data_IF_153673449913
#
_entry.id   IF_153673449913
#
_cell.length_a   1.000
_cell.length_b   1.000
_cell.length_c   1.000
_cell.angle_alpha   90.00
_cell.angle_beta   90.00
_cell.angle_gamma   90.00
#
_symmetry.space_group_name_H-M   'P 1'
#
loop_
_entity.id
_entity.type
_entity.pdbx_description
1 polymer ?
#
# COMPACT_ATOMS: atom_id res chain seq x y z
N UNK A 1 3.86 50.53 -77.22
CA UNK A 1 3.32 50.08 -78.43
C UNK A 1 4.40 48.74 -78.36
N UNK A 2 3.86 47.40 -78.62
CA UNK A 2 4.49 46.18 -78.73
C UNK A 2 5.63 45.89 -79.64
N UNK A 3 6.69 45.11 -79.79
CA UNK A 3 7.09 44.05 -80.28
C UNK A 3 8.26 43.22 -79.47
N UNK A 4 7.59 42.17 -78.81
CA UNK A 4 7.56 40.67 -79.72
C UNK A 4 9.08 39.84 -80.37
N UNK A 5 9.13 38.89 -79.23
CA UNK A 5 9.36 37.59 -80.35
C UNK A 5 9.66 36.37 -78.78
N UNK A 6 8.36 35.37 -78.61
CA UNK A 6 8.58 34.33 -79.42
C UNK A 6 9.83 32.88 -78.96
N UNK A 7 9.75 31.90 -78.30
CA UNK A 7 9.26 30.65 -77.90
C UNK A 7 10.35 29.88 -78.21
N UNK A 8 10.27 28.31 -78.02
CA UNK A 8 9.05 27.31 -76.72
C UNK A 8 10.05 27.05 -76.25
N UNK A 9 9.57 25.88 -74.72
CA UNK A 9 9.75 24.66 -74.96
C UNK A 9 8.93 23.72 -73.54
N UNK A 10 8.15 23.23 -74.32
CA UNK A 10 7.51 21.90 -73.04
C UNK A 10 8.36 20.76 -73.48
N UNK A 11 8.44 19.89 -72.57
CA UNK A 11 7.89 18.76 -72.47
C UNK A 11 7.24 18.36 -70.91
N UNK A 12 5.74 18.24 -70.87
CA UNK A 12 5.36 17.17 -69.77
C UNK A 12 5.64 16.07 -69.24
N UNK A 13 5.34 14.70 -68.53
CA UNK A 13 4.44 15.56 -66.99
C UNK A 13 5.36 14.91 -66.12
N UNK A 14 5.31 15.51 -64.99
CA UNK A 14 5.23 14.63 -63.64
C UNK A 14 3.40 15.18 -62.78
N UNK A 15 2.80 14.03 -62.88
CA UNK A 15 1.69 14.15 -61.81
C UNK A 15 1.89 14.51 -60.27
N UNK A 16 1.77 15.70 -59.97
CA UNK A 16 1.44 15.80 -58.21
C UNK A 16 -0.12 15.09 -58.35
N UNK A 17 -0.63 14.03 -57.70
CA UNK A 17 -1.75 13.61 -56.79
C UNK A 17 -1.75 14.86 -56.14
N UNK A 18 -3.46 15.04 -56.22
CA UNK A 18 -4.40 16.46 -56.11
C UNK A 18 -4.66 16.16 -54.45
N UNK A 19 -4.10 16.93 -53.72
CA UNK A 19 -4.04 17.28 -51.88
C UNK A 19 -4.36 18.22 -51.75
N UNK A 20 -5.25 19.22 -51.90
CA UNK A 20 -5.71 20.80 -51.15
C UNK A 20 -6.77 20.02 -50.03
N UNK A 21 -7.16 20.68 -49.13
CA UNK A 21 -5.77 21.76 -48.30
C UNK A 21 -6.29 21.42 -47.18
N UNK A 22 -5.64 22.43 -46.02
CA UNK A 22 -5.75 22.26 -44.35
C UNK A 22 -7.08 22.37 -44.17
N UNK A 23 -7.14 21.41 -43.08
CA UNK A 23 -8.29 21.55 -42.38
C UNK A 23 -7.44 21.71 -40.88
N UNK A 24 -7.45 22.52 -40.37
CA UNK A 24 -7.22 22.97 -38.64
C UNK A 24 -8.33 22.52 -38.16
N UNK A 25 -7.97 21.48 -37.25
CA UNK A 25 -8.56 21.32 -36.50
C UNK A 25 -8.11 21.19 -34.76
N UNK A 26 -9.31 21.60 -33.92
CA UNK A 26 -8.98 22.49 -32.99
C UNK A 26 -8.79 21.01 -32.10
N UNK A 27 -7.49 21.72 -30.82
CA UNK A 27 -7.24 20.06 -29.77
C UNK A 27 -8.44 20.57 -29.11
N UNK A 28 -8.95 19.31 -28.70
CA UNK A 28 -9.92 18.85 -27.64
C UNK A 28 -8.90 18.38 -26.54
N UNK A 29 -8.37 19.33 -25.89
CA UNK A 29 -8.20 18.72 -24.53
C UNK A 29 -9.30 18.62 -23.36
N UNK A 30 -10.39 17.79 -23.68
CA UNK A 30 -10.47 17.00 -22.55
C UNK A 30 -11.16 15.54 -22.63
N UNK A 31 -10.34 14.37 -22.01
CA UNK A 31 -10.39 13.35 -21.67
C UNK A 31 -9.28 12.67 -21.26
N UNK A 32 -8.36 12.67 -20.16
CA UNK A 32 -7.73 11.82 -19.62
C UNK A 32 -7.88 11.72 -18.01
N UNK A 33 -9.20 12.17 -17.32
CA UNK A 33 -9.60 11.82 -16.34
C UNK A 33 -9.77 10.26 -16.03
N UNK A 34 -8.33 9.76 -16.10
CA UNK A 34 -8.73 7.99 -15.61
C UNK A 34 -8.62 7.68 -14.09
N UNK A 35 -9.38 8.02 -13.19
CA UNK A 35 -9.43 7.93 -11.66
C UNK A 35 -9.55 6.27 -12.21
N UNK A 36 -8.21 5.65 -11.56
CA UNK A 36 -7.79 3.99 -11.20
C UNK A 36 -8.38 4.63 -9.47
N UNK A 37 -9.33 4.14 -9.38
CA UNK A 37 -9.82 3.25 -7.70
C UNK A 37 -9.80 2.18 -7.90
N UNK A 38 -9.15 1.24 -7.70
CA UNK A 38 -8.42 0.45 -7.90
C UNK A 38 -8.88 -0.49 -6.49
N UNK A 39 -9.96 0.04 -6.01
CA UNK A 39 -10.61 -0.93 -4.21
C UNK A 39 -11.25 -2.23 -4.63
N UNK A 40 -9.64 -3.10 -4.67
CA UNK A 40 -10.11 -4.32 -4.75
C UNK A 40 -10.09 -5.19 -3.14
N UNK A 41 -12.00 -4.99 -2.80
CA UNK A 41 -12.13 -5.23 -1.49
C UNK A 41 -12.96 -6.85 -2.12
N UNK A 42 -11.88 -7.78 -1.90
CA UNK A 42 -12.43 -9.54 -1.98
C UNK A 42 -13.04 -9.20 -0.69
N UNK A 43 -14.42 -9.45 -0.55
CA UNK A 43 -15.54 -9.78 0.17
C UNK A 43 -15.87 -11.36 0.13
N UNK A 44 -15.36 -12.54 0.97
CA UNK A 44 -15.18 -13.56 0.79
C UNK A 44 -16.62 -13.74 1.45
N UNK A 45 -17.52 -14.01 0.68
CA UNK A 45 -18.76 -14.43 1.38
C UNK A 45 -18.88 -15.85 1.89
N UNK A 46 -18.83 -16.79 2.65
CA UNK A 46 -19.25 -18.16 3.41
C UNK A 46 -20.52 -18.54 3.17
N UNK A 47 -20.04 -19.39 2.19
CA UNK A 47 -21.57 -19.69 1.92
C UNK A 47 -21.65 -21.45 2.65
N UNK A 48 -22.14 -21.35 4.35
CA UNK A 48 -22.32 -22.53 4.75
C UNK A 48 -23.74 -23.24 4.28
N UNK A 49 -23.20 -24.17 3.56
CA UNK A 49 -24.18 -25.46 3.74
C UNK A 49 -23.71 -26.41 4.45
N UNK A 50 -24.87 -26.27 5.29
CA UNK A 50 -24.68 -27.89 6.49
C UNK A 50 -25.73 -28.72 5.86
N UNK A 51 -25.15 -29.65 4.96
CA UNK A 51 -25.91 -30.77 5.27
C UNK A 51 -25.74 -32.28 6.18
N UNK A 52 -26.43 -32.01 6.50
CA UNK A 52 -26.80 -33.27 8.13
C UNK A 52 -26.42 -34.85 7.14
N UNK A 53 -25.50 -35.49 7.96
CA UNK A 53 -25.27 -36.71 7.94
C UNK A 53 -24.27 -37.19 9.30
N UNK A 54 -24.94 -38.04 9.98
CA UNK A 54 -24.53 -39.11 10.71
C UNK A 54 -23.51 -39.03 11.90
N UNK A 55 -24.06 -39.32 12.97
CA UNK A 55 -23.87 -39.54 14.38
C UNK A 55 -22.09 -40.59 14.46
N UNK A 56 -21.21 -40.50 15.45
CA UNK A 56 -20.80 -41.60 16.72
C UNK A 56 -20.29 -40.64 18.12
N UNK A 57 -20.07 -40.76 19.00
CA UNK A 57 -19.50 -41.19 20.30
C UNK A 57 -18.81 -39.78 20.63
N UNK A 58 -18.72 -39.26 21.72
CA UNK A 58 -18.54 -38.50 22.66
C UNK A 58 -16.53 -39.53 23.19
N UNK A 59 -15.76 -39.44 22.67
CA UNK A 59 -14.74 -39.90 23.38
C UNK A 59 -14.01 -38.37 24.56
N UNK A 60 -14.11 -38.47 25.67
CA UNK A 60 -13.05 -37.21 26.81
C UNK A 60 -12.05 -37.55 26.61
N UNK A 61 -10.91 -36.62 25.98
CA UNK A 61 -9.91 -36.83 25.97
C UNK A 61 -9.41 -35.33 24.82
N UNK A 62 -9.43 -34.58 26.22
CA UNK A 62 -8.69 -32.67 25.52
C UNK A 62 -7.35 -32.83 25.80
N UNK A 63 -6.41 -33.83 24.93
CA UNK A 63 -5.45 -32.88 24.50
C UNK A 63 -5.85 -31.67 24.01
N UNK A 64 -4.79 -30.75 24.35
CA UNK A 64 -4.83 -29.48 23.60
C UNK A 64 -4.47 -29.66 22.05
N UNK A 65 -5.59 -29.94 21.55
CA UNK A 65 -5.31 -30.15 19.97
C UNK A 65 -4.64 -29.11 19.59
N UNK A 66 -3.21 -29.11 19.54
CA UNK A 66 -2.66 -28.94 18.19
C UNK A 66 -3.41 -27.93 16.97
N UNK A 67 -3.58 -26.54 17.13
CA UNK A 67 -4.14 -26.08 15.96
C UNK A 67 -2.88 -25.28 14.85
N UNK A 68 -2.99 -25.94 13.81
CA UNK A 68 -2.48 -25.48 13.22
C UNK A 68 -1.96 -24.01 12.55
N UNK A 69 -3.28 -23.44 13.01
CA UNK A 69 -3.91 -22.39 12.23
C UNK A 69 -2.90 -21.40 12.92
N UNK A 70 -3.32 -21.84 14.46
CA UNK A 70 -2.31 -20.62 15.81
C UNK A 70 -1.42 -20.61 15.50
N UNK A 71 -0.50 -21.98 15.22
CA UNK A 71 1.37 -21.50 15.53
C UNK A 71 1.16 -20.87 14.22
N UNK A 72 0.43 -20.64 13.13
CA UNK A 72 0.90 -19.64 11.84
C UNK A 72 0.80 -17.94 12.47
N UNK A 73 -0.35 -17.86 13.20
CA UNK A 73 -0.90 -16.55 13.32
C UNK A 73 -0.19 -16.21 14.40
N UNK A 74 0.59 -16.67 15.35
CA UNK A 74 1.23 -16.80 16.21
C UNK A 74 2.47 -16.27 15.83
N UNK A 75 3.31 -16.96 14.64
CA UNK A 75 4.64 -16.42 13.88
C UNK A 75 4.20 -15.52 13.21
N UNK A 76 3.17 -15.23 12.45
CA UNK A 76 2.72 -14.26 11.86
C UNK A 76 1.97 -12.78 12.41
N UNK A 77 2.42 -12.77 13.60
CA UNK A 77 2.48 -11.90 15.11
C UNK A 77 3.34 -11.61 15.22
N UNK A 78 4.58 -12.70 15.59
CA UNK A 78 6.09 -12.39 15.80
C UNK A 78 7.07 -11.79 15.06
N UNK A 79 6.56 -11.87 13.39
CA UNK A 79 6.92 -11.65 12.16
C UNK A 79 6.30 -9.66 11.82
N UNK A 80 5.22 -9.98 12.77
CA UNK A 80 5.00 -8.24 12.19
C UNK A 80 5.36 -7.29 13.29
N UNK A 81 5.75 -7.75 14.43
CA UNK A 81 6.14 -6.79 15.40
C UNK A 81 7.35 -6.52 14.85
N UNK A 82 8.14 -7.49 14.51
CA UNK A 82 9.37 -7.29 14.71
C UNK A 82 9.75 -6.27 13.35
N UNK A 83 9.04 -6.28 11.91
CA UNK A 83 8.56 -5.65 11.04
C UNK A 83 8.23 -4.09 11.31
N UNK A 84 7.24 -4.00 12.27
CA UNK A 84 6.44 -2.82 13.06
C UNK A 84 7.63 -1.54 13.61
N UNK A 85 8.26 -2.56 14.55
CA UNK A 85 9.50 -2.05 15.19
C UNK A 85 10.37 -1.45 14.07
N UNK A 86 11.06 -1.60 12.71
CA UNK A 86 11.94 -1.58 11.84
C UNK A 86 11.53 -0.57 11.12
N UNK A 87 9.99 -0.28 10.85
CA UNK A 87 9.72 0.30 9.60
C UNK A 87 8.59 1.75 10.66
N UNK A 88 8.30 1.92 12.04
CA UNK A 88 7.61 3.02 12.35
C UNK A 88 9.15 4.17 12.78
N UNK A 89 10.23 3.77 12.40
CA UNK A 89 11.26 5.18 12.86
C UNK A 89 11.60 5.33 11.17
N UNK A 90 11.48 4.67 10.60
CA UNK A 90 11.23 5.01 8.74
C UNK A 90 10.31 5.93 8.44
N UNK A 91 8.51 5.91 8.79
CA UNK A 91 7.46 6.15 8.51
C UNK A 91 7.69 7.42 9.23
N UNK A 92 7.85 7.90 10.42
CA UNK A 92 8.14 9.29 11.40
C UNK A 92 9.16 9.66 10.72
N UNK A 93 10.57 9.55 10.21
CA UNK A 93 11.48 10.43 10.02
C UNK A 93 10.88 10.84 8.41
N UNK A 94 10.10 10.19 7.46
CA UNK A 94 9.66 10.37 6.38
C UNK A 94 8.52 11.54 6.40
N UNK A 95 7.91 11.74 7.38
CA UNK A 95 6.96 13.10 7.85
C UNK A 95 7.86 14.24 8.09
N UNK A 96 8.95 14.35 7.64
CA UNK A 96 9.46 15.62 7.70
C UNK A 96 9.58 16.09 6.15
N UNK A 97 9.84 14.99 5.76
CA UNK A 97 10.05 15.26 4.15
C UNK A 97 8.66 14.74 3.18
N UNK A 98 7.72 14.34 3.72
CA UNK A 98 6.58 13.96 2.86
C UNK A 98 5.55 14.19 4.35
N UNK A 99 5.35 15.55 4.30
CA UNK A 99 4.07 15.44 5.31
C UNK A 99 2.50 15.36 5.18
N UNK A 100 2.15 14.70 6.15
CA UNK A 100 0.49 14.48 6.19
C UNK A 100 -0.20 15.34 6.78
N UNK A 101 -0.12 16.80 7.26
CA UNK A 101 -0.81 17.46 8.09
C UNK A 101 -1.23 18.54 6.51
N UNK A 102 -1.18 17.91 4.94
CA UNK A 102 -1.80 18.69 4.18
C UNK A 102 -0.64 19.60 3.64
N UNK A 103 0.85 19.87 3.81
CA UNK A 103 1.51 20.61 3.24
C UNK A 103 2.39 19.92 2.27
N UNK A 104 2.80 21.07 1.71
CA UNK A 104 3.75 20.72 0.49
C UNK A 104 4.86 20.05 0.79
N UNK A 105 5.71 19.08 0.42
CA UNK A 105 6.76 18.32 0.76
C UNK A 105 7.99 19.48 0.13
N UNK A 106 8.77 19.58 1.34
CA UNK A 106 10.35 20.41 0.91
C UNK A 106 11.19 19.74 -0.41
N UNK A 107 11.33 21.41 -1.03
CA UNK A 107 12.30 20.64 -2.59
C UNK A 107 13.62 20.16 -1.79
N UNK A 108 14.23 20.71 -0.75
CA UNK A 108 15.56 20.60 -0.38
C UNK A 108 15.65 18.72 0.13
N UNK A 109 15.93 18.09 -0.17
CA UNK A 109 15.98 16.81 -0.20
C UNK A 109 16.85 16.33 1.14
N UNK A 110 16.42 15.34 1.60
CA UNK A 110 17.65 14.68 2.85
C UNK A 110 18.49 14.10 2.01
N UNK A 111 19.71 13.78 3.32
CA UNK A 111 20.96 13.12 2.54
C UNK A 111 20.84 11.88 2.29
N UNK A 112 21.62 11.25 1.01
CA UNK A 112 21.62 10.03 0.11
C UNK A 112 21.87 8.61 1.42
N UNK A 113 22.53 9.46 2.47
CA UNK A 113 22.62 8.63 3.59
C UNK A 113 21.52 7.80 4.61
N UNK A 114 20.57 9.01 4.60
CA UNK A 114 19.65 8.71 5.36
C UNK A 114 18.65 7.64 4.27
N UNK A 115 18.00 8.46 3.13
CA UNK A 115 17.33 7.39 2.25
C UNK A 115 17.65 5.99 1.76
N UNK A 116 19.10 5.82 1.94
CA UNK A 116 19.27 4.16 2.02
C UNK A 116 18.82 3.47 2.98
N UNK A 117 19.05 4.40 4.16
CA UNK A 117 19.19 3.67 5.59
C UNK A 117 17.29 3.10 5.87
N UNK A 118 16.70 4.23 5.02
CA UNK A 118 15.18 3.61 4.72
C UNK A 118 14.93 2.62 3.72
N UNK A 119 15.50 2.70 2.96
CA UNK A 119 15.76 1.66 2.09
C UNK A 119 15.82 0.23 2.51
N UNK A 120 17.17 0.18 3.25
CA UNK A 120 17.65 -1.04 4.28
C UNK A 120 16.22 -1.60 5.24
N UNK A 121 16.09 -0.83 6.42
CA UNK A 121 14.73 -1.12 6.97
C UNK A 121 13.37 -1.22 6.29
N UNK A 122 12.64 -0.43 5.12
CA UNK A 122 11.89 -1.42 4.87
C UNK A 122 12.22 -2.53 3.68
N UNK A 123 13.21 -2.70 3.62
CA UNK A 123 13.27 -3.96 2.95
C UNK A 123 13.89 -5.15 3.81
N UNK A 124 14.27 -5.10 5.28
CA UNK A 124 14.71 -5.90 6.60
C UNK A 124 13.15 -6.49 6.92
N UNK A 125 12.17 -5.24 6.67
CA UNK A 125 10.87 -5.26 7.11
C UNK A 125 10.43 -6.32 6.12
N UNK A 126 10.71 -6.39 4.93
CA UNK A 126 9.50 -7.15 3.75
C UNK A 126 10.00 -8.83 3.78
N UNK A 127 11.88 -8.54 4.46
CA UNK A 127 12.01 -10.05 4.29
C UNK A 127 11.21 -11.25 5.72
N UNK A 128 10.78 -10.59 6.47
CA UNK A 128 10.39 -11.12 7.62
C UNK A 128 8.57 -11.66 7.02
N UNK A 129 7.92 -11.27 6.04
CA UNK A 129 6.54 -11.65 5.58
C UNK A 129 6.83 -12.85 4.44
N UNK A 130 8.46 -13.12 3.78
CA UNK A 130 8.15 -14.62 3.08
C UNK A 130 7.19 -14.22 1.63
N UNK A 131 6.60 -15.68 1.16
CA UNK A 131 6.01 -15.76 0.10
C UNK A 131 4.48 -16.33 0.35
N UNK A 132 3.00 -15.51 -0.01
CA UNK A 132 2.02 -16.43 0.39
C UNK A 132 2.08 -17.71 -0.10
N UNK A 133 1.60 -18.49 0.42
CA UNK A 133 1.81 -19.91 0.12
C UNK A 133 0.26 -19.94 -1.19
N UNK A 134 -0.06 -19.10 -0.89
CA UNK A 134 -1.56 -19.34 -2.04
C UNK A 134 -2.80 -20.01 -1.83
N UNK A 135 -2.67 -20.45 -0.25
CA UNK A 135 -3.76 -21.26 -0.17
C UNK A 135 -5.58 -21.01 -0.01
N UNK A 136 -5.06 -19.63 0.38
CA UNK A 136 -6.42 -18.20 0.49
C UNK A 136 -7.44 -18.83 1.68
N UNK A 137 -5.83 -18.88 2.77
CA UNK A 137 -7.04 -18.72 4.21
C UNK A 137 -6.13 -17.29 4.67
N UNK A 138 -7.55 -17.47 5.58
CA UNK A 138 -7.16 -15.39 6.41
C UNK A 138 -6.18 -15.01 6.95
N UNK A 139 -5.07 -16.30 7.39
CA UNK A 139 -3.56 -15.84 7.86
C UNK A 139 -3.05 -15.42 6.29
N UNK A 140 -3.12 -15.95 5.01
CA UNK A 140 -2.38 -15.63 3.87
C UNK A 140 -2.77 -14.11 3.63
N UNK A 141 -4.13 -14.03 3.49
CA UNK A 141 -4.94 -12.92 2.80
C UNK A 141 -3.88 -11.94 3.72
N UNK A 142 -4.34 -11.83 5.05
CA UNK A 142 -3.31 -11.19 6.40
C UNK A 142 -2.03 -10.65 5.52
N UNK A 143 -1.32 -11.90 5.59
CA UNK A 143 0.13 -11.89 4.99
C UNK A 143 0.36 -10.93 3.65
N UNK A 144 -0.25 -11.28 2.91
CA UNK A 144 -0.36 -10.70 1.66
C UNK A 144 -0.79 -8.95 1.58
N UNK A 145 -1.38 -8.95 2.91
CA UNK A 145 -1.89 -7.43 3.16
C UNK A 145 -0.72 -6.62 3.47
N UNK A 146 -0.25 -7.12 4.60
CA UNK A 146 1.24 -6.60 4.94
C UNK A 146 2.80 -6.24 4.49
N UNK A 147 2.58 -7.52 3.21
CA UNK A 147 3.39 -7.89 2.47
C UNK A 147 3.41 -6.18 1.03
N UNK A 148 1.86 -6.63 0.74
CA UNK A 148 1.77 -5.23 0.09
C UNK A 148 1.85 -3.80 0.39
N UNK A 149 1.69 -3.40 1.47
CA UNK A 149 1.74 -2.36 2.42
C UNK A 149 3.92 -2.25 2.28
N UNK A 150 4.02 -2.99 3.21
CA UNK A 150 5.73 -2.63 2.97
C UNK A 150 6.23 -2.56 1.45
N UNK A 151 6.00 -3.50 0.58
CA UNK A 151 5.64 -2.88 -0.68
C UNK A 151 5.40 -1.76 -1.40
N UNK A 152 4.16 -1.17 -1.04
CA UNK A 152 3.73 0.49 -1.41
C UNK A 152 4.69 1.36 -0.52
N UNK A 153 5.21 0.65 0.81
CA UNK A 153 6.52 2.15 1.01
C UNK A 153 7.72 1.61 0.50
N UNK A 154 8.28 0.73 0.40
CA UNK A 154 9.25 0.93 -0.43
C UNK A 154 9.12 2.02 -2.05
N UNK A 155 8.19 1.61 -2.47
CA UNK A 155 7.85 2.38 -3.32
C UNK A 155 7.90 3.65 -3.62
N UNK A 156 7.31 4.26 -2.62
CA UNK A 156 7.28 5.65 -1.76
C UNK A 156 9.19 5.76 -1.95
N UNK A 157 9.63 5.25 -0.93
CA UNK A 157 11.15 5.32 -0.44
C UNK A 157 12.04 5.70 -1.83
N UNK A 158 11.73 4.92 -3.07
CA UNK A 158 11.96 4.62 -4.10
C UNK A 158 11.86 5.79 -5.25
N UNK A 159 10.46 6.67 -4.97
CA UNK A 159 10.05 7.37 -5.44
C UNK A 159 10.79 9.00 -5.06
N UNK A 160 10.52 9.01 -3.59
CA UNK A 160 11.03 10.02 -2.94
C UNK A 160 12.90 10.36 -3.49
N UNK A 161 13.57 9.45 -3.66
CA UNK A 161 14.85 9.41 -3.74
C UNK A 161 15.03 9.38 -5.30
N UNK A 162 13.88 9.32 -5.98
CA UNK A 162 13.88 9.57 -7.53
C UNK A 162 13.61 11.22 -8.32
N UNK A 163 13.04 11.36 -7.13
CA UNK A 163 12.83 13.35 -6.66
C UNK A 163 14.69 14.04 -6.92
N UNK A 164 15.19 13.09 -6.03
CA UNK A 164 16.59 14.21 -6.39
C UNK A 164 17.07 13.90 -7.83
N UNK A 165 16.79 13.03 -8.94
CA UNK A 165 17.18 13.36 -10.43
C UNK A 165 16.32 14.21 -10.90
N UNK A 166 15.11 15.02 -10.75
CA UNK A 166 14.77 15.78 -11.29
C UNK A 166 15.04 17.17 -11.17
N UNK A 167 15.43 17.68 -12.45
CA UNK A 167 15.90 19.03 -12.33
C UNK A 167 15.10 20.49 -12.08
N UNK A 168 13.93 20.16 -12.92
CA UNK A 168 12.57 21.08 -13.00
C UNK A 168 11.97 20.80 -11.44
N UNK A 169 11.76 21.95 -10.97
CA UNK A 169 10.84 22.03 -9.87
C UNK A 169 9.57 21.68 -9.97
N UNK A 170 9.04 21.87 -10.43
CA UNK A 170 7.44 21.86 -10.09
C UNK A 170 7.02 20.18 -10.68
N UNK A 171 8.06 19.58 -11.95
CA UNK A 171 8.16 18.17 -11.68
C UNK A 171 8.54 17.56 -10.56
N UNK A 172 9.92 18.18 -10.16
CA UNK A 172 9.91 17.47 -8.36
C UNK A 172 9.39 17.57 -7.73
N UNK A 173 7.99 18.58 -7.38
CA UNK A 173 7.22 18.59 -6.73
C UNK A 173 6.31 17.61 -7.03
N UNK A 174 5.84 17.17 -7.73
CA UNK A 174 4.88 16.32 -8.37
C UNK A 174 5.66 14.85 -7.93
N UNK A 175 6.93 14.98 -8.55
CA UNK A 175 7.06 13.69 -7.74
C UNK A 175 7.20 13.25 -6.21
N UNK A 176 7.26 14.18 -5.57
CA UNK A 176 7.73 14.02 -4.24
C UNK A 176 5.90 13.83 -3.75
N UNK A 177 4.48 14.37 -4.23
CA UNK A 177 3.47 14.01 -3.93
C UNK A 177 3.03 12.95 -4.30
N UNK A 178 3.34 11.85 -5.64
CA UNK A 178 3.84 10.58 -5.73
C UNK A 178 4.20 10.15 -4.86
N UNK A 179 5.37 10.62 -4.10
CA UNK A 179 6.33 9.60 -3.29
C UNK A 179 4.95 9.82 -1.64
N UNK A 180 4.26 10.82 -1.16
CA UNK A 180 3.59 11.02 -0.41
C UNK A 180 2.29 10.14 -0.36
N UNK A 181 1.71 10.29 -1.45
CA UNK A 181 0.51 9.29 -1.89
C UNK A 181 0.82 7.69 -1.88
N UNK A 182 2.34 7.55 -2.37
CA UNK A 182 2.18 6.09 -2.16
C UNK A 182 2.93 5.53 -0.60
N UNK A 183 3.47 6.36 0.51
CA UNK A 183 3.36 6.61 1.82
C UNK A 183 2.03 6.27 2.16
N UNK A 184 0.82 7.24 2.14
CA UNK A 184 -0.11 7.24 3.20
C UNK A 184 -1.20 6.03 2.85
N UNK A 185 -0.60 5.24 1.17
CA UNK A 185 -1.58 4.44 0.77
C UNK A 185 -0.77 3.02 1.67
N UNK A 186 0.53 2.80 1.81
CA UNK A 186 1.32 1.69 2.44
C UNK A 186 0.40 2.05 3.71
N UNK A 187 0.84 2.91 4.79
CA UNK A 187 -0.04 3.28 6.26
C UNK A 187 -1.47 2.87 6.12
N UNK A 188 -2.54 3.32 5.48
CA UNK A 188 -3.62 2.71 4.93
C UNK A 188 -3.77 1.45 4.88
N UNK A 189 -2.90 0.74 3.89
CA UNK A 189 -3.28 -0.65 3.68
C UNK A 189 -2.85 -1.67 4.68
N UNK A 190 -1.53 -1.01 5.18
CA UNK A 190 -0.71 -1.87 6.81
C UNK A 190 -2.00 -1.89 7.74
N UNK A 191 -2.72 -0.56 8.06
CA UNK A 191 -3.74 -0.39 9.21
C UNK A 191 -5.02 -1.96 8.99
N UNK A 192 -5.21 -1.87 7.68
CA UNK A 192 -6.20 -2.86 7.20
C UNK A 192 -5.55 -4.14 7.84
N UNK A 193 -4.73 -4.70 7.02
CA UNK A 193 -3.83 -5.84 7.53
C UNK A 193 -3.73 -6.29 8.79
N UNK A 194 -3.17 -5.35 9.44
CA UNK A 194 -3.51 -5.49 10.69
C UNK A 194 -4.68 -4.98 12.09
N UNK A 195 -5.64 -4.68 11.55
CA UNK A 195 -6.81 -4.85 12.09
C UNK A 195 -7.44 -6.72 11.68
N UNK A 196 -7.30 -7.17 10.58
CA UNK A 196 -7.06 -8.85 10.31
C UNK A 196 -5.76 -9.23 11.05
N UNK A 197 -5.04 -9.15 11.41
CA UNK A 197 -4.13 -9.85 12.52
C UNK A 197 -4.90 -9.88 13.97
N UNK A 198 -5.29 -8.36 14.38
CA UNK A 198 -5.69 -8.57 15.61
C UNK A 198 -6.86 -9.37 15.81
N UNK A 199 -8.19 -9.92 14.54
CA UNK A 199 -9.05 -10.60 14.64
C UNK A 199 -8.27 -12.00 14.79
N UNK A 200 -7.70 -12.28 13.67
CA UNK A 200 -7.02 -13.68 13.61
C UNK A 200 -6.62 -14.35 15.06
N UNK A 201 -5.96 -13.34 15.21
CA UNK A 201 -5.05 -13.47 16.77
C UNK A 201 -5.96 -13.55 18.16
N UNK A 202 -6.64 -12.92 18.16
CA UNK A 202 -8.15 -13.18 19.14
C UNK A 202 -8.78 -14.60 19.21
N UNK A 203 -8.86 -14.98 17.60
CA UNK A 203 -9.36 -16.52 17.25
C UNK A 203 -8.94 -17.63 17.70
N UNK A 204 -7.27 -17.13 17.57
CA UNK A 204 -6.51 -18.36 17.97
C UNK A 204 -6.39 -18.48 19.16
N UNK A 205 -6.45 -17.40 20.00
CA UNK A 205 -6.01 -17.23 21.49
C UNK A 205 -4.41 -16.54 21.85
N UNK A 206 -4.17 -15.81 21.44
CA UNK A 206 -2.96 -14.73 21.16
C UNK A 206 -3.31 -13.89 21.97
N UNK A 207 -4.69 -13.45 21.62
CA UNK A 207 -5.24 -12.10 22.53
C UNK A 207 -5.64 -10.66 21.50
N UNK A 208 -5.31 -9.62 21.53
CA UNK A 208 -5.10 -8.32 21.32
C UNK A 208 -3.87 -7.99 20.56
N UNK A 209 -3.68 -7.57 19.32
CA UNK A 209 -2.43 -6.97 18.56
C UNK A 209 -2.84 -6.02 17.90
N UNK A 210 -2.58 -4.58 18.28
CA UNK A 210 -2.73 -3.12 17.62
C UNK A 210 -1.49 -2.90 16.91
N UNK A 211 -0.84 -3.50 16.01
CA UNK A 211 0.66 -3.01 15.55
C UNK A 211 -0.14 -1.77 14.78
N UNK A 212 -0.23 -1.01 14.80
CA UNK A 212 -0.89 0.04 13.61
C UNK A 212 0.59 0.94 13.67
N UNK A 213 0.65 1.23 12.11
CA UNK A 213 2.26 2.31 11.85
C UNK A 213 1.38 3.62 12.07
N UNK A 214 1.97 4.60 12.34
CA UNK A 214 2.17 6.34 12.70
C UNK A 214 1.65 6.40 11.37
N UNK A 215 0.11 7.37 11.68
CA UNK A 215 -0.95 7.65 10.36
C UNK A 215 -1.20 9.23 10.81
N UNK A 216 -1.40 10.02 9.49
CA UNK A 216 -2.01 11.50 9.41
C UNK A 216 -3.33 11.22 10.61
N UNK A 217 -3.67 12.14 10.85
CA UNK A 217 -5.25 12.99 11.48
C UNK A 217 -5.88 12.34 10.01
N UNK A 218 -6.86 11.88 9.68
CA UNK A 218 -7.84 11.99 8.54
C UNK A 218 -7.56 11.01 7.66
N UNK A 219 -6.62 10.46 7.33
CA UNK A 219 -5.88 9.59 6.85
C UNK A 219 -7.07 7.86 6.02
N UNK A 220 -7.87 7.98 7.67
CA UNK A 220 -8.64 6.59 7.21
C UNK A 220 -7.98 5.49 8.03
N UNK A 221 -6.66 5.43 8.04
CA UNK A 221 -5.89 4.66 8.72
C UNK A 221 -6.20 4.89 10.66
N UNK A 222 -6.23 3.00 11.48
CA UNK A 222 -6.32 2.92 12.76
C UNK A 222 -5.08 3.58 12.67
N UNK A 223 -5.36 4.39 13.98
CA UNK A 223 -3.97 4.55 14.78
C UNK A 223 -4.05 3.88 16.24
N UNK A 224 -2.41 3.79 16.50
CA UNK A 224 -2.23 3.05 18.05
C UNK A 224 -3.05 4.08 19.12
N UNK A 225 -4.05 3.28 19.95
CA UNK A 225 -4.81 4.04 20.81
C UNK A 225 -3.82 4.48 22.20
N UNK A 226 -2.28 4.05 22.01
CA UNK A 226 -1.65 4.26 23.03
C UNK A 226 -1.94 3.44 24.44
N UNK A 227 -3.07 1.95 24.11
CA UNK A 227 -2.56 1.00 25.35
C UNK A 227 -1.24 0.02 24.61
N UNK A 228 -0.43 -0.48 25.38
CA UNK A 228 -0.09 -1.11 25.21
C UNK A 228 -0.25 -2.65 24.79
N UNK A 229 0.15 -3.21 23.89
CA UNK A 229 0.02 -4.08 23.08
C UNK A 229 0.17 -5.36 24.17
N UNK A 230 -0.63 -6.01 24.83
CA UNK A 230 -0.30 -7.73 25.70
C UNK A 230 -0.94 -7.47 27.55
N UNK A 231 -1.64 -6.02 27.62
CA UNK A 231 -2.61 -6.06 28.98
C UNK A 231 -3.24 -7.41 28.67
N UNK A 232 -3.29 -8.27 28.83
CA UNK A 232 -3.88 -9.39 29.38
C UNK A 232 -4.87 -9.06 30.34
N UNK A 233 -6.19 -9.04 30.64
CA UNK A 233 -6.82 -8.97 31.51
C UNK A 233 -6.81 -10.26 32.84
N UNK A 234 -5.99 -9.16 33.68
CA UNK A 234 -5.84 -9.85 34.99
C UNK A 234 -7.11 -10.46 35.44
N UNK A 235 -7.51 -11.40 35.45
CA UNK A 235 -8.68 -12.22 36.39
C UNK A 235 -8.59 -11.98 37.64
N UNK A 236 -8.35 -11.07 38.26
CA UNK A 236 -7.47 -11.52 40.00
C UNK A 236 -7.41 -10.30 41.17
N UNK A 237 -8.09 -9.13 40.55
CA UNK A 237 -9.15 -8.03 41.47
C UNK A 237 -10.71 -8.28 41.87
N UNK A 238 -10.76 -9.40 42.51
CA UNK A 238 -11.91 -9.66 43.37
C UNK A 238 -11.38 -8.77 44.65
N UNK A 239 -11.81 -7.85 45.47
CA UNK A 239 -11.38 -7.33 46.56
C UNK A 239 -12.58 -6.44 47.13
N UNK A 240 -13.52 -6.84 47.92
CA UNK A 240 -14.86 -6.19 48.46
C UNK A 240 -14.94 -4.71 48.81
N UNK A 241 -15.58 -3.85 48.24
CA UNK A 241 -16.34 -3.04 48.98
C UNK A 241 -17.59 -3.89 49.48
N UNK A 242 -17.96 -4.05 50.80
CA UNK A 242 -19.21 -4.02 51.49
C UNK A 242 -18.90 -3.09 52.46
N UNK A 243 -19.95 -2.11 52.94
CA UNK A 243 -19.87 -1.12 54.17
C UNK A 243 -20.34 -2.06 55.64
#
# INVERSE_FOLDING_TARGET
MSAQQQSPSDPAPGTPENRNPVATTPATWWLTGASLTMAGAVIVLLSGEAAAGGGSESAPGAAAAHRPDADRVGELVGHTRTAHEELVPVVEAMEEFLPTDGSHPPLDLTEASVVYSWRTSVQEAAEHFGEPSGDGTVHEATQAGLTSSVRLLSMSVETYAGAALVEDEDLRMDVLHIAMDLRDQAVHSWSVAATHLDMASVDTGHGHVHLYLPAAPGSGALRPDGAEAGSGRDPGSGGGHDH
#
